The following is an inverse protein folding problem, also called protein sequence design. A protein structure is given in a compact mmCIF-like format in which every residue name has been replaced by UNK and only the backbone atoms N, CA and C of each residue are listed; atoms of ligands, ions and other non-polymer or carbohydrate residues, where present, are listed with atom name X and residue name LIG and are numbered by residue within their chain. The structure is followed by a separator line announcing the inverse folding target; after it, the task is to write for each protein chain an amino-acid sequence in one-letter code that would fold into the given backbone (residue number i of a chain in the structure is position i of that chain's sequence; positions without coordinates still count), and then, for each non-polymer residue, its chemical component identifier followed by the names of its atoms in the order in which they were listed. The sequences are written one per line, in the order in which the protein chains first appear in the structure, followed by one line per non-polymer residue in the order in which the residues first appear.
data_IF_703415370625
#
_entry.id   IF_703415370625
#
_cell.length_a   1.000
_cell.length_b   1.000
_cell.length_c   1.000
_cell.angle_alpha   90.00
_cell.angle_beta   90.00
_cell.angle_gamma   90.00
#
_symmetry.space_group_name_H-M   'P 1'
#
loop_
_entity.id
_entity.type
_entity.pdbx_description
1 polymer ?
#
# COMPACT_ATOMS: atom_id res chain seq x y z
N UNK A 1 -5.65 6.59 9.52
CA UNK A 1 -5.25 5.16 8.29
C UNK A 1 -4.36 5.61 7.34
N UNK A 2 -3.29 4.62 7.29
CA UNK A 2 -2.43 4.24 6.45
C UNK A 2 -2.10 3.73 5.28
N UNK A 3 -2.17 4.39 3.92
CA UNK A 3 -2.00 3.25 2.94
C UNK A 3 -0.63 3.19 2.24
N UNK A 4 -0.12 1.88 2.24
CA UNK A 4 0.86 1.43 1.25
C UNK A 4 0.26 1.58 -0.32
N UNK A 5 1.19 2.34 -0.88
CA UNK A 5 1.49 2.56 -2.43
C UNK A 5 1.99 1.71 -3.17
N UNK A 6 3.54 2.25 -2.97
CA UNK A 6 4.20 1.33 -3.34
C UNK A 6 5.80 1.33 -3.29
N UNK A 7 6.58 0.74 -3.52
CA UNK A 7 8.19 0.16 -3.44
C UNK A 7 8.61 1.60 -4.26
N UNK A 8 9.47 1.99 -3.74
CA UNK A 8 10.94 2.70 -4.26
C UNK A 8 12.53 2.38 -4.52
N UNK A 9 13.14 3.32 -4.85
CA UNK A 9 14.78 2.55 -4.47
C UNK A 9 15.09 2.66 -3.23
N UNK A 10 14.65 3.64 -2.50
CA UNK A 10 15.04 3.49 -0.99
C UNK A 10 13.77 3.16 0.27
N UNK A 11 12.93 2.76 -0.17
CA UNK A 11 12.06 2.19 0.87
C UNK A 11 10.54 2.10 0.04
N UNK A 12 9.23 2.98 0.91
CA UNK A 12 8.01 2.53 0.22
C UNK A 12 7.19 4.00 0.64
N UNK A 13 6.61 4.08 -0.61
CA UNK A 13 5.53 5.45 -0.36
C UNK A 13 4.49 5.22 0.07
N UNK A 14 4.29 6.07 1.19
CA UNK A 14 2.99 5.88 2.24
C UNK A 14 2.00 6.92 2.21
N UNK A 15 0.76 6.96 1.73
CA UNK A 15 -0.14 8.32 2.12
C UNK A 15 -1.20 7.73 3.17
N UNK A 16 -1.68 9.10 3.94
CA UNK A 16 -2.73 8.67 4.99
C UNK A 16 -4.51 8.27 3.58
N UNK A 17 -5.16 7.76 4.00
CA UNK A 17 -5.96 7.24 3.82
C UNK A 17 -6.83 8.19 2.74
N UNK A 18 -7.25 9.12 3.78
CA UNK A 18 -7.87 10.69 3.94
C UNK A 18 -7.79 11.45 2.96
N UNK A 19 -6.58 11.83 2.03
CA UNK A 19 -5.62 12.11 1.03
C UNK A 19 -5.29 13.32 1.68
N UNK A 20 -5.01 13.59 3.14
CA UNK A 20 -4.81 14.29 4.05
C UNK A 20 -3.25 14.80 3.41
N UNK A 21 -2.48 15.57 3.80
CA UNK A 21 -1.02 15.63 3.69
C UNK A 21 -0.75 15.82 4.91
N UNK A 22 0.71 15.50 5.14
CA UNK A 22 1.15 15.07 6.02
C UNK A 22 2.10 15.96 6.74
N UNK A 23 2.19 16.33 7.62
CA UNK A 23 2.94 17.77 8.29
C UNK A 23 4.77 16.95 8.84
N UNK A 24 5.57 17.29 8.76
CA UNK A 24 6.90 16.97 9.65
C UNK A 24 6.46 17.01 10.88
N UNK A 25 5.87 17.62 11.95
CA UNK A 25 5.73 17.22 12.74
C UNK A 25 5.05 16.10 13.11
N UNK A 26 3.98 15.62 12.63
CA UNK A 26 3.46 14.53 11.92
C UNK A 26 4.19 13.29 12.04
N UNK A 27 4.71 13.65 10.99
CA UNK A 27 6.21 12.15 11.14
C UNK A 27 7.17 12.19 12.35
N UNK A 28 7.44 13.29 12.32
CA UNK A 28 8.30 13.27 13.87
C UNK A 28 7.33 12.58 15.26
N UNK A 29 6.56 12.75 15.00
CA UNK A 29 4.81 12.16 16.18
C UNK A 29 5.32 10.48 15.39
N UNK A 30 4.93 10.56 14.45
CA UNK A 30 5.06 8.95 14.17
C UNK A 30 6.44 8.09 14.23
N UNK A 31 7.45 8.75 14.07
CA UNK A 31 9.03 7.56 13.76
C UNK A 31 8.75 7.72 15.82
N UNK A 32 8.50 8.90 16.16
CA UNK A 32 8.53 8.79 18.01
C UNK A 32 7.52 7.53 18.38
N UNK A 33 6.87 7.35 17.93
CA UNK A 33 5.59 6.35 18.41
C UNK A 33 6.12 4.61 18.19
N UNK A 34 6.42 4.97 16.51
CA UNK A 34 7.17 3.64 16.31
C UNK A 34 8.17 2.94 17.10
N UNK A 35 9.06 3.80 17.55
CA UNK A 35 10.12 3.75 18.42
C UNK A 35 9.77 3.23 19.76
N UNK A 36 8.71 4.06 20.14
CA UNK A 36 8.30 3.55 21.58
C UNK A 36 7.57 2.10 21.60
N UNK A 37 7.00 1.85 20.47
CA UNK A 37 6.13 0.23 20.15
C UNK A 37 7.30 -0.76 20.12
N UNK A 38 8.00 -0.40 19.32
CA UNK A 38 10.08 -1.37 19.14
C UNK A 38 9.85 -1.38 20.98
N UNK A 39 10.31 -0.57 21.55
CA UNK A 39 10.92 -0.72 22.62
C UNK A 39 10.26 -1.34 23.75
N UNK A 40 8.43 -1.50 23.65
CA UNK A 40 7.81 -1.78 24.62
C UNK A 40 7.72 -3.45 24.42
N UNK A 41 8.28 -3.70 23.13
CA UNK A 41 8.33 -5.43 22.55
C UNK A 41 7.00 -6.03 22.73
N UNK A 42 6.12 -5.12 22.01
CA UNK A 42 4.96 -5.99 22.37
C UNK A 42 4.73 -7.25 21.01
N UNK A 43 3.60 -8.28 21.78
CA UNK A 43 4.08 -9.81 21.09
C UNK A 43 3.04 -9.33 19.90
N UNK A 44 3.11 -10.28 18.62
CA UNK A 44 2.74 -10.28 17.52
C UNK A 44 1.24 -11.42 17.87
N UNK A 45 0.22 -11.50 18.02
CA UNK A 45 -0.26 -12.19 18.31
C UNK A 45 -1.40 -12.83 17.17
N UNK A 46 -0.52 -14.32 16.84
CA UNK A 46 -1.82 -14.94 15.40
C UNK A 46 -3.19 -15.61 16.13
N UNK A 47 -4.31 -14.73 15.47
CA UNK A 47 -5.66 -15.60 15.59
C UNK A 47 -5.92 -16.44 14.45
N UNK A 48 -7.08 -17.16 14.66
CA UNK A 48 -7.69 -18.08 13.65
C UNK A 48 -8.85 -18.32 13.94
N UNK A 49 -10.07 -17.85 12.78
CA UNK A 49 -11.66 -17.94 13.39
C UNK A 49 -12.38 -17.99 12.55
N UNK A 50 -13.49 -18.20 12.44
CA UNK A 50 -14.55 -18.61 11.29
C UNK A 50 -14.50 -17.13 10.55
N UNK A 51 -14.37 -17.21 9.06
CA UNK A 51 -14.44 -15.78 8.33
C UNK A 51 -15.51 -15.03 8.44
N UNK A 52 -16.47 -15.62 9.01
CA UNK A 52 -17.50 -14.61 8.97
C UNK A 52 -17.09 -13.48 10.68
N UNK A 53 -16.89 -13.96 11.57
CA UNK A 53 -16.51 -13.50 12.36
C UNK A 53 -15.48 -12.47 12.16
N UNK A 54 -14.48 -12.76 11.60
CA UNK A 54 -13.06 -11.78 11.20
C UNK A 54 -14.13 -10.86 10.33
N UNK A 55 -14.86 -10.91 9.25
CA UNK A 55 -15.11 -9.91 8.37
C UNK A 55 -15.89 -8.75 10.24
N UNK A 56 -16.27 -9.19 10.21
CA UNK A 56 -17.56 -8.45 11.26
C UNK A 56 -16.24 -7.90 12.15
N UNK A 57 -14.89 -8.49 12.81
CA UNK A 57 -14.46 -8.01 13.50
C UNK A 57 -13.08 -6.85 12.42
N UNK A 58 -13.13 -6.49 11.17
CA UNK A 58 -12.66 -5.82 10.10
C UNK A 58 -13.49 -4.81 10.37
N UNK A 59 -15.16 -4.99 10.33
CA UNK A 59 -15.93 -4.01 9.75
C UNK A 59 -16.16 -3.07 10.64
N UNK A 60 -15.54 -3.54 12.13
CA UNK A 60 -15.54 -3.02 13.48
C UNK A 60 -14.78 -1.93 13.33
N UNK A 61 -12.96 -1.94 12.76
CA UNK A 61 -12.46 -1.40 12.04
C UNK A 61 -12.44 -0.33 11.01
N UNK A 62 -13.09 -0.43 10.40
CA UNK A 62 -13.42 0.10 9.10
C UNK A 62 -12.23 -0.49 8.08
N UNK A 63 -12.19 -1.58 7.83
CA UNK A 63 -10.86 -2.36 7.12
C UNK A 63 -11.84 -3.07 6.38
N UNK A 64 -12.83 -1.66 4.97
CA UNK A 64 -13.94 -2.25 4.06
C UNK A 64 -13.18 -3.07 2.86
N UNK A 65 -12.03 -2.46 2.90
CA UNK A 65 -11.16 -3.09 1.83
C UNK A 65 -10.98 -4.87 1.75
N UNK A 66 -10.54 -5.02 2.90
CA UNK A 66 -10.50 -6.98 3.60
C UNK A 66 -11.82 -6.98 3.77
N UNK A 67 -12.68 -6.95 4.27
CA UNK A 67 -14.24 -6.97 4.28
C UNK A 67 -14.66 -7.46 3.08
N UNK A 68 -14.29 -6.54 1.96
CA UNK A 68 -14.70 -7.06 0.34
C UNK A 68 -14.07 -8.58 -0.03
N UNK A 69 -12.45 -8.39 0.29
CA UNK A 69 -11.79 -9.42 -0.10
C UNK A 69 -12.44 -10.90 0.65
N UNK A 70 -12.61 -10.47 1.90
CA UNK A 70 -12.87 -11.90 2.63
C UNK A 70 -14.44 -12.38 2.09
N UNK A 71 -15.63 -11.44 2.07
CA UNK A 71 -16.81 -11.61 1.33
C UNK A 71 -16.85 -12.35 -0.08
N UNK A 72 -15.88 -11.91 -0.54
CA UNK A 72 -15.39 -12.83 -2.21
C UNK A 72 -15.00 -13.44 -2.24
N UNK A 73 -14.10 -14.69 -1.35
CA UNK A 73 -13.59 -15.71 -0.60
C UNK A 73 -14.66 -16.68 -0.31
N UNK A 74 -13.76 -18.16 -0.64
CA UNK A 74 -14.42 -19.66 -0.21
C UNK A 74 -13.74 -20.45 0.92
N UNK A 75 -12.97 -19.46 1.84
CA UNK A 75 -11.95 -19.99 3.13
C UNK A 75 -13.20 -19.85 4.24
N UNK A 76 -13.41 -20.85 4.80
CA UNK A 76 -13.87 -21.08 5.88
C UNK A 76 -13.26 -20.51 7.39
N UNK A 77 -12.17 -20.52 7.18
CA UNK A 77 -11.40 -20.03 8.47
C UNK A 77 -10.49 -19.03 7.91
N UNK A 78 -10.10 -17.56 8.83
CA UNK A 78 -9.52 -17.10 8.24
C UNK A 78 -8.19 -16.51 9.50
N UNK A 79 -6.55 -16.48 9.47
CA UNK A 79 -6.01 -16.08 10.24
C UNK A 79 -5.69 -14.65 10.29
N UNK A 80 -5.34 -14.14 11.24
CA UNK A 80 -5.13 -12.71 11.29
C UNK A 80 -4.36 -12.20 12.54
N UNK A 81 -4.08 -11.15 12.46
CA UNK A 81 -2.97 -11.16 14.07
C UNK A 81 -3.46 -9.46 14.47
N UNK A 82 -3.09 -9.77 16.13
CA UNK A 82 -3.17 -8.09 16.73
C UNK A 82 -2.17 -7.85 17.29
N UNK A 83 -2.18 -7.06 17.54
CA UNK A 83 -1.42 -5.42 18.33
C UNK A 83 -1.73 -4.68 19.06
N UNK A 84 -1.28 -4.65 20.50
CA UNK A 84 -2.09 -3.62 20.96
C UNK A 84 -3.38 -3.14 20.64
N UNK A 85 -4.97 -4.18 20.47
CA UNK A 85 -6.07 -3.93 20.21
C UNK A 85 -6.17 -3.50 18.84
N UNK A 86 -5.14 -3.20 18.01
CA UNK A 86 -5.42 -3.30 16.32
C UNK A 86 -5.51 -4.95 15.78
N UNK A 87 -6.61 -4.97 14.72
CA UNK A 87 -6.29 -6.59 14.00
C UNK A 87 -5.98 -5.69 12.91
N UNK A 88 -5.26 -6.96 12.36
CA UNK A 88 -5.06 -7.16 10.59
C UNK A 88 -4.52 -8.20 10.19
N UNK A 89 -4.64 -8.26 8.96
CA UNK A 89 -4.23 -9.95 8.18
C UNK A 89 -3.25 -9.51 7.40
N UNK A 90 -2.31 -10.99 7.22
CA UNK A 90 -0.88 -10.73 6.71
C UNK A 90 -0.48 -12.20 6.48
N UNK A 91 0.24 -12.41 4.89
CA UNK A 91 -0.07 -13.92 3.98
C UNK A 91 1.01 -14.52 4.78
N UNK A 92 1.62 -14.32 5.45
CA UNK A 92 2.97 -14.90 6.29
C UNK A 92 2.77 -14.92 7.54
N UNK A 93 4.17 -15.48 8.42
CA UNK A 93 4.54 -15.45 9.86
C UNK A 93 4.82 -13.56 9.99
N UNK A 94 4.39 -13.05 10.77
CA UNK A 94 5.24 -12.04 11.59
C UNK A 94 6.40 -12.40 12.70
N UNK A 95 7.14 -11.51 12.70
CA UNK A 95 8.33 -11.64 14.20
C UNK A 95 7.04 -11.96 15.21
N UNK A 96 7.90 -12.06 16.03
CA UNK A 96 7.29 -12.70 17.48
C UNK A 96 6.64 -11.55 17.94
N UNK A 97 7.58 -10.47 18.24
CA UNK A 97 6.89 -8.84 18.70
C UNK A 97 7.68 -7.73 17.89
N UNK A 98 7.42 -7.11 18.68
CA UNK A 98 7.71 -5.60 17.61
C UNK A 98 9.83 -5.14 18.16
N UNK A 99 9.77 -5.76 19.21
CA UNK A 99 11.51 -5.64 19.36
C UNK A 99 12.25 -6.19 18.49
N UNK A 100 11.60 -7.16 17.66
CA UNK A 100 12.72 -7.67 16.48
C UNK A 100 12.51 -7.16 15.14
N UNK A 101 11.98 -5.56 15.15
CA UNK A 101 11.51 -4.75 14.11
C UNK A 101 12.64 -3.72 14.63
N UNK A 102 13.67 -3.26 13.26
CA UNK A 102 14.45 -2.58 13.34
C UNK A 102 13.65 -1.02 12.67
N UNK A 103 14.05 0.05 13.63
CA UNK A 103 12.99 1.17 13.51
C UNK A 103 13.43 1.90 11.93
N UNK A 104 12.20 2.84 11.55
CA UNK A 104 12.50 3.14 9.67
C UNK A 104 12.27 4.88 10.43
N UNK A 105 13.10 5.35 9.03
CA UNK A 105 12.69 6.55 8.79
C UNK A 105 11.68 7.18 7.97
N UNK A 106 10.69 8.02 8.26
CA UNK A 106 9.86 8.89 7.27
C UNK A 106 10.57 10.25 6.76
N UNK A 107 10.11 10.17 6.04
CA UNK A 107 10.83 11.60 4.76
C UNK A 107 9.68 11.86 4.24
N UNK A 108 9.00 13.26 3.80
CA UNK A 108 8.59 13.98 3.09
C UNK A 108 8.43 13.31 1.78
N UNK A 109 7.46 13.16 0.84
CA UNK A 109 7.42 12.93 -0.43
C UNK A 109 5.99 13.15 -0.74
N UNK A 110 6.08 13.74 -1.96
CA UNK A 110 4.81 14.63 -2.74
C UNK A 110 4.13 14.91 -1.93
N UNK A 111 2.65 14.26 -1.76
CA UNK A 111 1.38 14.39 -0.99
C UNK A 111 1.09 13.41 0.05
N UNK A 112 2.84 12.82 0.25
CA UNK A 112 2.78 11.28 1.42
C UNK A 112 4.51 11.34 1.95
N UNK A 113 4.68 10.52 2.38
CA UNK A 113 5.93 10.29 2.64
C UNK A 113 6.73 8.54 2.00
N UNK A 114 7.80 8.72 1.92
CA UNK A 114 9.07 7.83 2.39
C UNK A 114 9.10 7.12 3.33
N UNK A 115 8.06 5.84 4.28
CA UNK A 115 9.26 4.98 4.48
C UNK A 115 10.58 4.39 4.70
N UNK A 116 11.68 4.75 4.96
CA UNK A 116 12.87 3.65 4.67
C UNK A 116 13.34 2.81 5.71
N UNK A 117 13.52 1.71 5.51
CA UNK A 117 14.27 0.61 6.78
C UNK A 117 15.39 1.31 6.95
N UNK A 118 16.06 1.24 8.28
CA UNK A 118 17.64 1.35 8.50
C UNK A 118 18.41 0.86 8.33
N UNK A 119 19.60 1.33 7.40
CA UNK A 119 20.31 0.23 6.79
C UNK A 119 21.14 -0.47 7.96
N UNK A 120 21.43 -1.62 7.74
CA UNK A 120 22.18 -2.53 8.70
C UNK A 120 23.05 -1.92 8.87
N UNK A 121 24.13 -1.88 7.97
CA UNK A 121 25.22 -1.18 7.66
C UNK A 121 25.22 0.20 7.40
N UNK A 122 26.33 0.65 8.72
CA UNK A 122 26.31 2.05 8.83
C UNK A 122 27.08 2.81 7.77
N UNK A 123 28.17 1.90 7.13
CA UNK A 123 28.30 2.65 5.57
C UNK A 123 27.80 2.46 4.49
N UNK A 124 26.69 1.84 4.63
CA UNK A 124 25.39 2.34 3.50
C UNK A 124 24.84 3.90 3.76
N UNK A 125 25.66 4.45 3.77
CA UNK A 125 25.48 5.96 3.61
C UNK A 125 24.03 6.41 2.63
N UNK A 126 22.78 6.34 3.11
CA UNK A 126 22.00 6.84 2.16
C UNK A 126 22.43 7.91 1.43
N UNK A 127 22.54 7.71 0.01
CA UNK A 127 23.29 8.74 -1.12
C UNK A 127 21.90 10.03 -0.94
N UNK A 128 23.05 10.70 -1.41
CA UNK A 128 22.81 12.22 -1.20
C UNK A 128 20.96 11.98 -1.41
N UNK A 129 20.45 13.40 -1.65
CA UNK A 129 19.24 14.07 -1.42
C UNK A 129 18.62 13.67 -3.12
N UNK A 130 19.25 13.89 -4.06
CA UNK A 130 19.11 13.49 -4.90
C UNK A 130 18.62 11.92 -5.84
N UNK A 131 18.76 10.84 -5.45
CA UNK A 131 18.43 9.92 -5.37
C UNK A 131 16.74 9.43 -5.26
N UNK A 132 15.98 10.35 -4.63
CA UNK A 132 14.71 10.59 -3.71
C UNK A 132 13.71 10.68 -5.45
N UNK A 133 14.15 11.55 -6.51
CA UNK A 133 13.33 11.48 -7.16
C UNK A 133 13.26 10.90 -8.74
N UNK A 134 12.33 9.40 -8.04
CA UNK A 134 11.86 9.13 -9.69
C UNK A 134 10.30 9.00 -9.77
N UNK A 135 10.32 10.52 -10.41
CA UNK A 135 9.08 10.99 -10.67
C UNK A 135 8.40 10.77 -11.84
N UNK A 136 8.89 9.95 -12.89
CA UNK A 136 8.42 9.00 -13.32
C UNK A 136 7.70 7.80 -13.11
N UNK A 137 7.89 7.10 -12.34
CA UNK A 137 7.63 6.06 -11.30
C UNK A 137 6.17 6.70 -10.50
N UNK A 138 6.76 7.75 -9.81
CA UNK A 138 5.22 8.29 -8.80
C UNK A 138 4.46 8.70 -10.51
N UNK A 139 4.48 9.13 -11.49
CA UNK A 139 3.74 9.43 -12.60
C UNK A 139 3.27 8.37 -12.78
N UNK A 140 3.62 7.27 -13.28
CA UNK A 140 3.16 5.95 -13.93
C UNK A 140 1.92 5.41 -12.53
N UNK A 141 2.30 5.29 -11.33
CA UNK A 141 1.42 4.85 -10.11
C UNK A 141 0.23 5.54 -9.89
N UNK A 142 0.80 6.71 -10.24
CA UNK A 142 -0.47 8.17 -9.98
C UNK A 142 -1.70 7.58 -11.21
N UNK A 143 -1.10 7.29 -12.39
CA UNK A 143 -1.89 7.56 -13.41
C UNK A 143 -2.71 6.02 -13.38
N UNK A 144 -2.03 4.48 -12.93
CA UNK A 144 -2.43 3.73 -12.68
C UNK A 144 -3.53 3.79 -12.00
N UNK A 145 -3.39 4.24 -10.54
CA UNK A 145 -4.76 4.53 -9.36
C UNK A 145 -5.95 4.80 -10.47
N UNK A 146 -5.24 6.18 -10.79
CA UNK A 146 -6.51 7.11 -11.92
C UNK A 146 -7.49 6.28 -12.68
N UNK A 147 -6.90 5.46 -13.48
CA UNK A 147 -7.31 4.12 -14.58
C UNK A 147 -7.99 3.10 -13.55
N UNK A 148 -7.47 2.68 -12.12
CA UNK A 148 -8.17 2.11 -11.73
C UNK A 148 -9.59 2.59 -10.86
N UNK A 149 -9.43 3.91 -10.29
CA UNK A 149 -10.70 4.25 -10.18
C UNK A 149 -11.59 5.01 -10.92
N UNK A 150 -11.57 5.27 -12.08
CA UNK A 150 -12.44 5.22 -13.32
C UNK A 150 -13.17 4.00 -13.74
N UNK A 151 -12.41 2.60 -13.85
CA UNK A 151 -12.78 1.76 -13.95
C UNK A 151 -13.32 0.81 -12.70
N UNK A 152 -13.74 1.47 -11.66
CA UNK A 152 -14.16 1.51 -9.81
C UNK A 152 -13.43 -0.43 -9.39
N UNK A 153 -12.60 -0.37 -9.80
CA UNK A 153 -11.66 -1.16 -9.09
C UNK A 153 -10.05 -1.09 -8.69
N UNK A 154 -10.41 -0.52 -7.18
CA UNK A 154 -8.84 0.09 -6.84
C UNK A 154 -8.44 -0.92 -6.03
N UNK A 155 -9.15 -2.21 -5.65
CA UNK A 155 -8.38 -3.47 -4.68
C UNK A 155 -8.82 -4.53 -4.85
N UNK A 156 -7.79 -5.72 -4.78
CA UNK A 156 -8.58 -7.44 -4.89
C UNK A 156 -10.27 -7.93 -4.96
N UNK A 157 -10.39 -7.04 -3.35
CA UNK A 157 -12.07 -7.34 -3.27
C UNK A 157 -12.76 -6.64 -4.35
N UNK A 158 -12.75 -5.74 -4.54
CA UNK A 158 -13.69 -4.54 -5.72
C UNK A 158 -13.48 -5.48 -7.56
N UNK A 159 -12.23 -6.29 -7.80
CA UNK A 159 -12.19 -6.92 -8.96
C UNK A 159 -12.82 -8.29 -8.49
N UNK A 160 -12.71 -9.02 -7.25
CA UNK A 160 -13.18 -10.17 -7.11
C UNK A 160 -14.92 -10.23 -7.10
N UNK A 161 -15.27 -9.04 -6.52
CA UNK A 161 -17.01 -8.68 -6.62
C UNK A 161 -17.55 -8.46 -8.31
N UNK A 162 -16.42 -7.25 -9.19
CA UNK A 162 -16.94 -7.18 -10.20
C UNK A 162 -16.79 -8.24 -11.45
N UNK A 163 -15.67 -9.21 -11.05
CA UNK A 163 -15.88 -10.62 -11.78
C UNK A 163 -17.16 -11.84 -11.31
N UNK A 164 -17.54 -11.28 -9.81
CA UNK A 164 -18.88 -11.93 -9.44
C UNK A 164 -19.92 -11.81 -10.02
N UNK A 165 -20.08 -10.58 -10.77
CA UNK A 165 -21.15 -9.92 -11.25
C UNK A 165 -21.40 -9.68 -12.84
N UNK A 166 -19.50 -10.34 -13.25
CA UNK A 166 -19.73 -10.73 -14.74
C UNK A 166 -19.31 -9.53 -15.39
N UNK A 167 -18.94 -8.83 -15.39
CA UNK A 167 -18.37 -7.42 -15.36
C UNK A 167 -16.38 -7.57 -15.96
N UNK A 168 -16.04 -8.67 -15.73
CA UNK A 168 -14.79 -9.01 -16.27
C UNK A 168 -14.07 -8.87 -17.96
N UNK A 169 -15.52 -9.29 -18.61
CA UNK A 169 -14.66 -8.82 -20.11
C UNK A 169 -14.93 -7.37 -20.12
N UNK A 170 -15.81 -6.68 -19.90
CA UNK A 170 -15.84 -5.20 -20.08
C UNK A 170 -14.43 -4.35 -19.58
N UNK A 171 -14.26 -5.32 -18.02
CA UNK A 171 -13.02 -4.70 -17.16
C UNK A 171 -11.40 -4.90 -18.24
N UNK A 172 -11.81 -5.98 -18.86
CA UNK A 172 -11.02 -6.32 -19.51
C UNK A 172 -10.30 -5.44 -20.49
N UNK A 173 -11.31 -5.52 -21.58
CA UNK A 173 -11.36 -4.41 -22.83
C UNK A 173 -11.34 -2.99 -22.55
N UNK A 174 -12.08 -2.43 -21.44
CA UNK A 174 -11.63 -1.09 -20.69
C UNK A 174 -10.38 -0.68 -20.61
N UNK A 175 -9.58 -1.88 -20.12
CA UNK A 175 -8.10 -1.15 -19.42
C UNK A 175 -7.66 -1.69 -20.66
N UNK A 176 -7.36 -2.76 -21.73
CA UNK A 176 -6.69 -2.52 -23.08
C UNK A 176 -6.79 -1.43 -23.53
N UNK A 177 -7.80 -1.57 -24.26
CA UNK A 177 -8.36 0.16 -24.60
C UNK A 177 -7.25 1.55 -24.07
N UNK A 178 -7.77 1.58 -22.72
CA UNK A 178 -6.73 2.80 -21.64
C UNK A 178 -5.32 2.23 -22.29
N UNK A 179 -4.95 0.97 -21.82
CA UNK A 179 -3.49 1.02 -22.14
C UNK A 179 -2.72 1.04 -23.42
N UNK A 180 -3.52 0.70 -24.77
CA UNK A 180 -3.45 1.12 -25.79
C UNK A 180 -3.49 2.88 -26.04
N UNK A 181 -4.20 3.31 -25.86
CA UNK A 181 -4.42 4.82 -25.80
C UNK A 181 -2.73 5.63 -25.42
N UNK A 182 -2.03 5.20 -23.87
CA UNK A 182 -1.16 5.44 -23.33
C UNK A 182 0.06 5.00 -24.23
N UNK A 183 0.10 4.19 -24.61
CA UNK A 183 0.99 3.44 -25.72
C UNK A 183 1.10 4.21 -26.99
N UNK A 184 0.01 4.61 -27.41
CA UNK A 184 0.35 5.60 -28.52
C UNK A 184 0.85 6.57 -28.24
N UNK A 185 0.13 7.53 -27.19
CA UNK A 185 0.89 8.49 -26.91
C UNK A 185 2.25 8.60 -26.34
N UNK A 186 2.85 7.70 -26.40
CA UNK A 186 4.40 7.22 -25.82
C UNK A 186 5.34 7.68 -27.34
N UNK A 187 3.97 6.40 -27.62
CA UNK A 187 5.02 6.54 -29.23
C UNK A 187 4.78 7.66 -30.17
N UNK A 188 3.75 8.41 -30.49
CA UNK A 188 3.54 9.93 -31.01
C UNK A 188 4.68 10.95 -30.07
N UNK A 189 5.16 10.83 -28.94
CA UNK A 189 5.81 11.21 -28.37
C UNK A 189 7.46 11.22 -29.08
N UNK A 190 7.99 10.11 -28.61
CA UNK A 190 9.10 9.47 -29.32
C UNK A 190 8.93 10.04 -30.56
N UNK A 191 8.07 9.74 -31.55
CA UNK A 191 8.25 10.21 -33.22
C UNK A 191 8.23 11.45 -33.01
N UNK A 192 7.76 12.61 -32.19
CA UNK A 192 8.02 14.07 -32.02
C UNK A 192 9.26 14.16 -32.05
N UNK A 193 9.66 13.75 -30.87
CA UNK A 193 11.69 13.98 -30.57
C UNK A 193 12.35 13.66 -31.24
N UNK A 194 12.23 12.13 -32.56
CA UNK A 194 12.94 12.19 -33.36
C UNK A 194 13.18 13.11 -34.81
N UNK A 195 11.91 13.61 -34.80
CA UNK A 195 12.00 14.72 -35.54
C UNK A 195 12.66 16.07 -35.79
N UNK A 196 12.86 16.32 -33.79
CA UNK A 196 13.96 17.72 -33.44
C UNK A 196 15.45 17.35 -33.46
#
# INVERSE_FOLDING_TARGET
RLRIEHATTKGIFCRLFNGQEVSEDALKALEQRMRELIDADLPYKRHEKLTTEVIELFRKQDLMDKVRLLETGDRLYKAYYSLGGVYDSYYGCLAPSTGYIQPATLKLYKNGFIMSPFPKDENLQLSKEEDFVQEQLYTAFTDYQRINHIIGVRNAGELNLAAEKGYSAEIINVSEALHAKFTTRIADEIARRHKE
#
